data_IF_967900517505
#
_entry.id   IF_967900517505
#
_cell.length_a   1.000
_cell.length_b   1.000
_cell.length_c   1.000
_cell.angle_alpha   90.00
_cell.angle_beta   90.00
_cell.angle_gamma   90.00
#
_symmetry.space_group_name_H-M   'P 1'
#
loop_
_entity.id
_entity.type
_entity.pdbx_description
1 polymer ?
#
# COMPACT_ATOMS: atom_id res chain seq x y z
N UNK A 1 24.48 -27.72 14.56
CA UNK A 1 23.59 -27.39 13.47
C UNK A 1 22.57 -26.77 13.16
N UNK A 2 21.56 -25.84 13.92
CA UNK A 2 20.37 -25.41 14.27
C UNK A 2 20.23 -24.86 13.05
N UNK A 3 18.62 -25.48 12.71
CA UNK A 3 18.09 -25.61 11.24
C UNK A 3 17.45 -24.03 11.08
N UNK A 4 17.64 -23.42 10.10
CA UNK A 4 17.25 -22.12 9.86
C UNK A 4 15.66 -22.39 9.61
N UNK A 5 15.05 -21.65 10.43
CA UNK A 5 13.58 -21.82 9.66
C UNK A 5 13.34 -20.46 8.54
N UNK A 6 12.70 -21.08 7.68
CA UNK A 6 12.25 -20.25 6.34
C UNK A 6 12.10 -18.76 7.02
N UNK A 7 12.40 -17.70 6.42
CA UNK A 7 11.54 -16.68 7.03
C UNK A 7 10.12 -16.70 6.97
N UNK A 8 9.26 -16.81 8.26
CA UNK A 8 8.07 -16.82 8.73
C UNK A 8 7.83 -15.22 8.10
N UNK A 9 7.09 -15.08 6.94
CA UNK A 9 6.70 -13.75 6.15
C UNK A 9 5.86 -13.31 6.89
N UNK A 10 6.04 -12.30 7.78
CA UNK A 10 4.86 -11.55 8.52
C UNK A 10 3.68 -11.43 7.91
N UNK A 11 2.52 -11.84 8.41
CA UNK A 11 1.77 -11.69 7.73
C UNK A 11 0.77 -10.12 8.39
N UNK A 12 0.69 -9.13 7.09
CA UNK A 12 0.78 -7.81 7.12
C UNK A 12 -0.92 -7.56 7.36
N UNK A 13 -1.40 -7.65 8.32
CA UNK A 13 -2.66 -6.73 8.72
C UNK A 13 -2.89 -5.28 7.67
N UNK A 14 -3.31 -5.29 7.09
CA UNK A 14 -3.12 -3.78 5.88
C UNK A 14 -4.51 -3.19 6.54
N UNK A 15 -4.16 -2.04 6.35
CA UNK A 15 -5.28 -0.87 6.75
C UNK A 15 -5.26 0.28 6.06
N UNK A 16 -6.42 1.05 5.88
CA UNK A 16 -6.61 2.54 5.38
C UNK A 16 -5.62 3.41 5.86
N UNK A 17 -4.92 4.17 4.96
CA UNK A 17 -3.75 5.04 5.06
C UNK A 17 -2.07 4.47 5.63
N UNK A 18 -2.44 2.93 5.20
CA UNK A 18 -0.81 2.27 5.43
C UNK A 18 -0.31 2.70 3.68
N UNK A 19 0.68 2.58 3.92
CA UNK A 19 2.09 3.61 2.88
C UNK A 19 2.94 1.96 2.84
N UNK A 20 2.47 1.64 1.08
CA UNK A 20 3.29 0.57 0.59
C UNK A 20 4.17 1.39 -0.50
N UNK A 21 5.48 0.21 -1.27
CA UNK A 21 5.99 0.63 -2.12
C UNK A 21 5.65 -0.69 -2.75
N UNK A 22 5.76 -0.52 -4.11
CA UNK A 22 5.69 -1.32 -5.12
C UNK A 22 6.83 -2.26 -5.44
N UNK A 23 7.02 -3.78 -5.35
CA UNK A 23 7.71 -4.44 -5.55
C UNK A 23 8.59 -4.61 -7.49
N UNK A 24 7.15 -4.20 -8.08
CA UNK A 24 7.52 -4.76 -9.55
C UNK A 24 6.22 -3.55 -10.46
N UNK A 25 6.22 -3.16 -11.63
CA UNK A 25 5.89 -2.37 -12.10
C UNK A 25 4.63 -2.81 -12.36
N UNK A 26 3.29 -1.64 -12.97
CA UNK A 26 2.25 -1.55 -12.74
C UNK A 26 1.77 -0.86 -14.12
N UNK A 27 2.10 -1.48 -15.11
CA UNK A 27 1.42 -0.36 -16.47
C UNK A 27 2.77 0.59 -16.48
N UNK A 28 2.21 2.16 -16.82
CA UNK A 28 3.46 2.71 -16.94
C UNK A 28 4.28 3.62 -15.87
N UNK A 29 3.78 2.95 -14.30
CA UNK A 29 4.46 3.18 -13.14
C UNK A 29 5.65 1.90 -13.01
N UNK A 30 6.83 2.58 -12.42
CA UNK A 30 7.86 1.61 -11.95
C UNK A 30 7.65 1.03 -11.07
N UNK A 31 8.59 -0.30 -11.11
CA UNK A 31 8.52 -0.62 -9.49
C UNK A 31 9.50 0.04 -8.72
N UNK A 32 9.16 0.20 -7.03
CA UNK A 32 9.44 1.23 -6.50
C UNK A 32 8.65 2.15 -6.17
N UNK A 33 7.40 2.69 -6.79
CA UNK A 33 6.36 3.48 -7.00
C UNK A 33 5.26 3.71 -5.34
N UNK A 34 5.33 4.80 -4.90
CA UNK A 34 4.74 4.82 -3.41
C UNK A 34 3.40 4.72 -3.70
N UNK A 35 2.87 3.86 -2.76
CA UNK A 35 1.26 4.41 -3.22
C UNK A 35 0.59 4.33 -1.35
N UNK A 36 -0.71 4.58 -1.25
CA UNK A 36 -1.49 4.27 -0.53
C UNK A 36 -2.34 3.45 -0.22
N UNK A 37 -3.18 2.31 0.83
CA UNK A 37 -3.94 1.59 1.09
C UNK A 37 -5.13 2.66 1.32
N UNK A 38 -6.27 2.75 0.03
CA UNK A 38 -7.35 3.46 0.72
C UNK A 38 -8.89 2.90 0.95
N UNK A 39 -9.03 1.12 0.21
CA UNK A 39 -9.90 0.71 0.85
C UNK A 39 -9.27 -1.04 1.72
N UNK A 40 -10.13 -1.22 2.09
CA UNK A 40 -9.91 -2.70 2.72
C UNK A 40 -11.07 -3.38 2.59
N UNK A 41 -11.26 -4.70 2.33
CA UNK A 41 -12.33 -5.31 2.01
C UNK A 41 -12.90 -7.04 2.26
N UNK A 42 -13.41 -7.82 3.32
CA UNK A 42 -13.14 -9.35 3.08
C UNK A 42 -13.17 -9.65 1.19
N UNK A 43 -11.94 -11.18 1.34
CA UNK A 43 -12.00 -11.76 0.24
C UNK A 43 -13.15 -12.87 0.73
N UNK A 44 -14.34 -12.57 0.28
CA UNK A 44 -15.15 -13.88 -0.10
C UNK A 44 -15.23 -15.27 -0.74
N UNK A 45 -13.81 -15.76 -0.72
CA UNK A 45 -13.03 -16.80 -0.89
C UNK A 45 -12.65 -17.39 0.20
N UNK A 46 -12.34 -16.65 0.93
CA UNK A 46 -11.30 -16.92 2.22
C UNK A 46 -11.84 -16.60 3.47
N UNK A 47 -11.77 -17.24 4.73
CA UNK A 47 -12.69 -15.89 6.27
C UNK A 47 -11.26 -15.28 6.53
N UNK A 48 -10.53 -14.84 5.86
CA UNK A 48 -8.62 -14.10 6.69
C UNK A 48 -8.16 -14.58 5.66
N UNK A 49 -8.03 -13.91 4.47
CA UNK A 49 -7.16 -11.63 4.47
C UNK A 49 -8.31 -10.84 3.81
N UNK A 50 -8.28 -9.91 4.38
CA UNK A 50 -8.61 -8.99 3.52
C UNK A 50 -8.34 -8.39 1.95
N UNK A 51 -8.58 -8.30 1.16
CA UNK A 51 -8.28 -7.47 0.01
C UNK A 51 -8.52 -6.06 0.39
N UNK A 52 -7.08 -5.80 -0.26
CA UNK A 52 -6.88 -3.95 -0.38
C UNK A 52 -6.70 -3.49 -1.93
N UNK A 53 -7.23 -2.13 -1.78
CA UNK A 53 -7.13 -1.42 -3.28
C UNK A 53 -6.40 -0.37 -2.33
N UNK A 54 -5.14 0.23 -3.89
CA UNK A 54 -3.83 1.33 -3.58
C UNK A 54 -3.79 1.84 -4.69
N UNK A 55 -4.08 3.64 -4.08
CA UNK A 55 -3.37 4.60 -4.65
C UNK A 55 -2.32 5.10 -4.94
N UNK A 56 -1.77 5.21 -6.11
CA UNK A 56 -0.20 5.47 -5.44
C UNK A 56 -0.22 7.38 -5.91
N UNK A 57 0.86 7.47 -5.12
CA UNK A 57 1.15 9.19 -5.05
C UNK A 57 0.85 9.72 -6.76
N UNK A 58 0.92 9.54 -7.84
CA UNK A 58 0.48 9.59 -8.62
C UNK A 58 -0.75 10.19 -9.44
N UNK A 59 -1.68 9.58 -8.52
CA UNK A 59 -3.10 9.42 -8.57
C UNK A 59 -3.46 8.42 -9.25
N UNK A 60 -2.70 7.55 -9.79
CA UNK A 60 -2.93 6.04 -10.54
C UNK A 60 -3.46 5.42 -9.64
N UNK A 61 -4.61 5.25 -9.57
CA UNK A 61 -5.32 3.60 -9.07
C UNK A 61 -4.71 2.51 -9.42
N UNK A 62 -4.04 1.63 -9.15
CA UNK A 62 -3.56 0.33 -9.82
C UNK A 62 -4.24 -1.44 -9.37
N UNK A 63 -5.57 -0.27 -8.77
CA UNK A 63 -6.27 -2.11 -8.50
C UNK A 63 -6.56 -2.68 -7.24
N UNK A 64 -6.62 -4.02 -6.89
CA UNK A 64 -6.86 -4.62 -5.63
C UNK A 64 -5.74 -5.49 -5.81
N UNK A 65 -5.44 -6.04 -4.53
CA UNK A 65 -4.23 -6.50 -3.91
C UNK A 65 -4.81 -7.96 -3.22
N UNK A 66 -5.05 -8.69 -3.46
CA UNK A 66 -5.41 -10.15 -2.47
C UNK A 66 -4.14 -10.49 -1.82
N UNK A 67 -4.29 -11.43 -1.31
CA UNK A 67 -3.39 -11.61 0.37
C UNK A 67 -1.96 -12.32 -0.31
N UNK A 68 -1.98 -13.24 -1.29
CA UNK A 68 -0.63 -14.00 -2.24
C UNK A 68 -0.05 -12.21 -2.88
N UNK A 69 -0.96 -11.51 -3.98
CA UNK A 69 -0.34 -10.74 -4.24
C UNK A 69 0.20 -9.52 -3.26
N UNK A 70 -0.37 -8.72 -2.35
CA UNK A 70 -0.11 -8.03 -0.82
C UNK A 70 1.64 -8.95 -0.79
N UNK A 71 1.49 -9.59 -0.99
CA UNK A 71 2.82 -10.34 0.12
C UNK A 71 4.05 -10.36 -0.94
N UNK A 72 4.23 -10.48 -2.60
CA UNK A 72 4.85 -10.63 -3.83
C UNK A 72 4.99 -9.10 -4.44
N UNK A 73 3.93 -8.59 -4.38
CA UNK A 73 3.84 -7.20 -4.82
C UNK A 73 3.84 -5.56 -4.18
N UNK A 74 4.15 -5.80 -2.87
CA UNK A 74 3.77 -4.69 -1.89
C UNK A 74 4.86 -5.18 -0.45
N UNK A 75 5.41 -4.01 -0.57
CA UNK A 75 6.53 -3.49 0.92
C UNK A 75 5.83 -2.69 1.74
N UNK A 76 5.29 -2.85 2.89
CA UNK A 76 4.82 -1.81 3.69
C UNK A 76 5.95 -1.64 4.16
N UNK A 77 5.57 0.25 4.41
CA UNK A 77 6.58 1.07 4.76
C UNK A 77 5.96 2.04 6.26
N UNK A 78 4.90 2.42 6.39
CA UNK A 78 4.50 2.55 7.62
C UNK A 78 2.75 2.62 7.52
N UNK A 79 2.73 3.71 8.06
CA UNK A 79 0.91 4.18 8.03
C UNK A 79 0.74 5.74 8.44
N UNK A 80 0.26 6.33 7.47
CA UNK A 80 -0.79 7.85 7.91
C UNK A 80 -1.66 7.84 8.64
N UNK A 81 -2.17 8.88 9.38
CA UNK A 81 -3.51 9.18 10.04
C UNK A 81 -4.42 9.92 8.85
N UNK A 82 -5.18 8.99 8.41
CA UNK A 82 -6.33 9.26 7.26
C UNK A 82 -7.32 8.72 7.64
N UNK A 83 -8.82 9.68 8.04
CA UNK A 83 -9.85 9.42 7.67
C UNK A 83 -10.65 9.20 6.60
N UNK A 84 -10.07 8.39 5.49
CA UNK A 84 -10.72 8.16 4.19
C UNK A 84 -12.15 6.82 4.12
N UNK A 85 -12.86 7.15 3.22
CA UNK A 85 -13.71 5.96 3.44
C UNK A 85 -14.32 6.03 1.70
N UNK A 86 -13.90 4.94 1.08
CA UNK A 86 -14.02 4.81 -0.26
C UNK A 86 -15.49 4.63 -0.85
N UNK A 87 -16.34 4.70 -1.91
CA UNK A 87 -17.71 5.12 -2.19
C UNK A 87 -17.49 4.51 -3.98
N UNK A 88 -16.58 5.33 -5.03
CA UNK A 88 -16.63 5.08 -5.80
C UNK A 88 -15.58 5.40 -6.75
N UNK A 89 -15.39 5.16 -8.23
CA UNK A 89 -13.90 5.18 -8.75
C UNK A 89 -13.99 6.85 -8.93
N UNK A 90 -15.39 7.18 -9.45
CA UNK A 90 -15.39 8.37 -9.69
C UNK A 90 -14.97 9.93 -8.12
N UNK A 91 -15.44 9.12 -6.92
CA UNK A 91 -15.53 9.76 -6.01
C UNK A 91 -14.04 9.59 -5.35
N UNK A 92 -12.61 8.79 -5.51
CA UNK A 92 -11.86 8.69 -5.46
C UNK A 92 -10.74 9.17 -6.10
N UNK A 93 -11.46 9.67 -7.44
CA UNK A 93 -10.65 10.84 -8.50
C UNK A 93 -10.72 12.46 -8.09
N UNK A 94 -12.14 11.91 -7.81
CA UNK A 94 -12.24 13.58 -7.21
C UNK A 94 -11.95 13.92 -6.38
N UNK A 95 -11.77 13.14 -5.19
CA UNK A 95 -10.71 12.97 -4.36
C UNK A 95 -8.97 14.11 -3.95
N UNK A 96 -8.81 12.94 -5.38
CA UNK A 96 -7.21 13.11 -5.42
C UNK A 96 -7.09 14.53 -6.37
N UNK A 97 -7.84 14.83 -7.56
CA UNK A 97 -7.94 15.88 -8.43
C UNK A 97 -7.99 17.35 -7.15
N UNK A 98 -9.20 17.22 -6.25
CA UNK A 98 -9.16 17.92 -5.21
C UNK A 98 -7.93 18.28 -3.94
N UNK A 99 -7.20 17.49 -4.17
CA UNK A 99 -6.15 17.24 -3.11
C UNK A 99 -6.14 16.88 -1.49
N UNK A 100 -7.21 15.91 -1.95
CA UNK A 100 -7.80 15.33 -0.42
C UNK A 100 -6.32 14.76 0.33
N UNK A 101 -5.82 13.83 -0.77
CA UNK A 101 -4.44 12.79 -0.14
C UNK A 101 -3.00 13.46 -0.24
N UNK A 102 -2.90 15.40 0.09
CA UNK A 102 -2.13 15.56 -0.63
C UNK A 102 -1.23 15.61 0.42
N UNK A 103 -1.64 16.09 2.29
CA UNK A 103 -0.88 15.54 2.84
C UNK A 103 -0.71 14.40 3.33
N UNK A 104 -1.18 13.70 3.60
CA UNK A 104 -0.98 11.84 3.42
C UNK A 104 0.65 11.40 2.60
N UNK A 105 0.05 11.99 1.23
CA UNK A 105 1.56 11.72 0.00
C UNK A 105 2.35 12.32 0.75
N UNK A 106 2.66 13.63 0.95
CA UNK A 106 3.67 14.26 1.20
C UNK A 106 4.21 13.83 2.84
N UNK A 107 3.30 12.91 3.66
CA UNK A 107 4.26 12.63 4.84
C UNK A 107 4.33 10.84 4.52
N UNK A 108 3.98 10.15 3.34
CA UNK A 108 4.48 9.11 2.92
C UNK A 108 5.88 8.91 2.51
N UNK A 109 6.23 10.62 1.41
CA UNK A 109 7.39 10.99 1.25
C UNK A 109 8.27 10.64 2.13
N UNK A 110 8.06 11.54 3.47
CA UNK A 110 8.99 11.00 4.32
C UNK A 110 8.96 9.92 4.71
N UNK A 111 8.45 9.29 4.89
CA UNK A 111 8.21 7.57 5.53
C UNK A 111 9.20 7.37 4.62
N UNK A 112 9.45 7.24 3.26
CA UNK A 112 9.96 6.43 2.35
C UNK A 112 11.46 6.55 2.40
N UNK A 113 11.60 8.14 2.80
CA UNK A 113 13.16 8.56 2.91
C UNK A 113 13.48 8.13 3.85
N UNK A 114 13.18 8.01 5.38
CA UNK A 114 13.63 7.50 6.40
C UNK A 114 14.03 6.06 6.33
N UNK A 115 13.05 5.06 5.94
CA UNK A 115 13.59 3.83 5.45
C UNK A 115 14.29 3.39 4.41
N UNK A 116 14.93 3.87 3.68
CA UNK A 116 15.96 4.30 2.77
C UNK A 116 16.82 4.91 3.54
N UNK A 117 16.88 5.82 4.43
CA UNK A 117 18.33 5.79 5.54
C UNK A 117 18.99 4.96 5.88
N UNK A 118 17.28 4.31 6.89
CA UNK A 118 17.90 3.00 7.70
C UNK A 118 18.39 1.80 7.12
N UNK A 119 18.42 1.38 5.32
CA UNK A 119 18.85 0.23 5.07
C UNK A 119 20.49 0.14 4.39
N UNK A 120 21.44 1.26 4.85
CA UNK A 120 22.73 2.02 4.43
C UNK A 120 23.42 2.27 5.58
N UNK A 121 23.36 1.13 6.51
CA UNK A 121 24.27 1.38 7.79
C UNK A 121 24.32 -0.11 8.22
#
# INVERSE_FOLDING_TARGET
MKNMKPDEKIVKDYQVGDIVRTTESFGPNPAGSLAMVYETYPDNDVKVPEVISIILTNGHDIGSFNHTEQTESLTWLGNVDIAYVYSSPSQLMADYRDGYFNQAFAEAQVISEQVGVSSVV
#
